data_IF_387462641505
#
_entry.id   IF_387462641505
#
_cell.length_a   1.000
_cell.length_b   1.000
_cell.length_c   1.000
_cell.angle_alpha   90.00
_cell.angle_beta   90.00
_cell.angle_gamma   90.00
#
_symmetry.space_group_name_H-M   'P 1'
#
loop_
_entity.id
_entity.type
_entity.pdbx_description
1 polymer ?
#
# COMPACT_ATOMS: atom_id res chain seq x y z
N UNK A 1 -16.35 -24.04 -29.46
CA UNK A 1 -16.90 -23.97 -30.90
C UNK A 1 -17.38 -25.41 -31.10
N UNK A 2 -18.34 -25.85 -32.06
CA UNK A 2 -18.21 -27.12 -32.93
C UNK A 2 -17.14 -27.69 -33.17
N UNK A 3 -15.95 -27.02 -33.92
CA UNK A 3 -14.77 -27.33 -34.22
C UNK A 3 -13.84 -28.25 -33.21
N UNK A 4 -14.19 -27.47 -32.04
CA UNK A 4 -13.45 -28.14 -30.61
C UNK A 4 -13.49 -29.50 -30.25
N UNK A 5 -14.79 -29.92 -30.56
CA UNK A 5 -15.74 -31.00 -30.05
C UNK A 5 -16.26 -32.07 -31.00
N UNK A 6 -16.01 -31.70 -32.30
CA UNK A 6 -16.54 -32.68 -33.76
C UNK A 6 -15.29 -32.62 -34.89
N UNK A 7 -14.98 -33.68 -35.77
CA UNK A 7 -14.42 -33.42 -36.82
C UNK A 7 -15.07 -32.76 -38.27
N UNK A 8 -15.10 -31.60 -39.24
CA UNK A 8 -16.03 -31.79 -40.07
C UNK A 8 -15.63 -31.73 -41.17
N UNK A 9 -16.24 -32.15 -41.87
CA UNK A 9 -15.91 -32.49 -43.56
C UNK A 9 -16.75 -32.22 -44.95
N UNK A 10 -16.59 -32.35 -45.84
CA UNK A 10 -15.19 -31.98 -46.37
C UNK A 10 -14.71 -30.65 -46.16
N UNK A 11 -13.30 -30.68 -45.97
CA UNK A 11 -12.21 -29.28 -45.86
C UNK A 11 -13.06 -28.35 -46.55
N UNK A 12 -13.28 -27.02 -46.66
CA UNK A 12 -13.31 -26.12 -47.21
C UNK A 12 -14.01 -24.53 -46.20
N UNK A 13 -14.85 -23.82 -46.75
CA UNK A 13 -15.06 -22.43 -45.95
C UNK A 13 -16.42 -22.72 -45.07
N UNK A 14 -17.40 -23.95 -45.55
CA UNK A 14 -18.01 -24.02 -44.87
C UNK A 14 -18.21 -25.28 -43.82
N UNK A 15 -16.80 -25.80 -43.86
CA UNK A 15 -16.38 -27.07 -42.57
C UNK A 15 -15.85 -25.92 -41.58
N UNK A 16 -15.12 -24.50 -42.26
CA UNK A 16 -14.77 -23.62 -41.10
C UNK A 16 -16.03 -22.84 -40.66
N UNK A 17 -17.07 -22.46 -41.22
CA UNK A 17 -18.24 -21.87 -41.04
C UNK A 17 -18.67 -22.72 -39.71
N UNK A 18 -19.21 -23.67 -40.29
CA UNK A 18 -19.92 -24.82 -39.40
C UNK A 18 -19.06 -25.18 -37.90
N UNK A 19 -17.16 -24.66 -38.14
CA UNK A 19 -16.38 -25.45 -36.82
C UNK A 19 -16.60 -24.29 -36.07
N UNK A 20 -16.80 -22.73 -36.32
CA UNK A 20 -17.46 -21.36 -35.48
C UNK A 20 -18.31 -21.39 -34.44
N UNK A 21 -19.28 -22.32 -34.77
CA UNK A 21 -20.58 -22.45 -34.33
C UNK A 21 -20.77 -22.64 -32.95
N UNK A 22 -21.17 -21.69 -31.88
CA UNK A 22 -21.33 -21.94 -30.61
C UNK A 22 -21.98 -22.89 -29.87
N UNK A 23 -21.29 -23.97 -29.59
CA UNK A 23 -22.51 -25.07 -29.15
C UNK A 23 -22.62 -24.76 -27.52
N UNK A 24 -21.46 -24.85 -26.61
CA UNK A 24 -21.98 -24.29 -25.13
C UNK A 24 -20.69 -23.57 -25.05
N UNK A 25 -20.59 -23.04 -23.54
CA UNK A 25 -19.63 -22.54 -22.83
C UNK A 25 -18.79 -23.30 -22.22
N UNK A 26 -17.41 -23.20 -22.46
CA UNK A 26 -16.21 -24.14 -22.11
C UNK A 26 -16.48 -24.42 -20.54
N UNK A 27 -15.62 -25.70 -19.67
CA UNK A 27 -15.99 -25.95 -18.52
C UNK A 27 -14.89 -24.95 -17.95
N UNK A 28 -15.15 -24.53 -16.49
CA UNK A 28 -14.46 -23.91 -15.99
C UNK A 28 -12.75 -24.66 -15.64
N UNK A 29 -11.68 -23.85 -15.99
CA UNK A 29 -10.00 -24.46 -15.69
C UNK A 29 -10.44 -25.76 -14.49
N UNK A 30 -9.44 -26.54 -15.18
CA UNK A 30 -9.39 -27.52 -14.61
C UNK A 30 -10.47 -28.79 -14.14
N UNK A 31 -11.87 -28.25 -15.19
CA UNK A 31 -13.44 -29.08 -14.80
C UNK A 31 -13.26 -29.58 -15.82
N UNK A 32 -14.30 -30.75 -16.20
CA UNK A 32 -14.62 -31.64 -17.14
C UNK A 32 -15.86 -31.06 -17.31
N UNK A 33 -16.33 -31.12 -17.89
CA UNK A 33 -17.83 -30.86 -18.42
C UNK A 33 -18.83 -32.09 -19.56
N UNK A 34 -20.03 -32.91 -19.30
CA UNK A 34 -20.19 -33.44 -20.36
C UNK A 34 -21.09 -32.62 -21.32
N UNK A 35 -21.40 -33.35 -22.36
CA UNK A 35 -22.28 -32.68 -23.33
C UNK A 35 -23.01 -33.77 -23.94
N UNK A 36 -24.00 -34.05 -23.88
CA UNK A 36 -25.01 -35.21 -25.22
C UNK A 36 -24.63 -34.38 -26.10
N UNK A 37 -24.68 -35.39 -27.50
CA UNK A 37 -24.88 -35.66 -28.88
C UNK A 37 -26.15 -34.37 -29.36
N UNK A 38 -27.00 -35.59 -28.51
CA UNK A 38 -28.48 -34.41 -28.70
C UNK A 38 -28.80 -33.46 -28.19
N UNK A 39 -28.26 -32.74 -27.46
CA UNK A 39 -28.62 -31.30 -27.06
C UNK A 39 -27.55 -30.70 -28.08
N UNK A 40 -26.40 -31.12 -28.13
CA UNK A 40 -25.40 -30.24 -29.33
C UNK A 40 -26.43 -29.96 -30.25
N UNK A 41 -26.67 -31.33 -31.56
CA UNK A 41 -27.77 -31.10 -32.29
C UNK A 41 -28.72 -30.40 -32.43
N UNK A 42 -29.94 -30.31 -30.56
CA UNK A 42 -30.87 -29.64 -30.59
C UNK A 42 -30.34 -27.72 -30.88
N UNK A 43 -29.26 -27.41 -30.27
CA UNK A 43 -28.60 -26.03 -29.93
C UNK A 43 -28.29 -25.72 -31.11
N UNK A 44 -28.07 -25.96 -32.38
CA UNK A 44 -27.82 -25.81 -33.83
C UNK A 44 -28.79 -25.55 -34.88
N UNK A 45 -30.06 -26.62 -34.80
CA UNK A 45 -30.74 -26.67 -35.62
C UNK A 45 -31.55 -26.16 -36.39
N UNK A 46 -31.40 -24.72 -35.46
CA UNK A 46 -32.23 -23.38 -36.56
C UNK A 46 -30.75 -22.72 -37.43
N UNK A 47 -29.81 -23.34 -37.60
CA UNK A 47 -28.90 -22.41 -38.13
C UNK A 47 -29.32 -23.42 -39.68
N UNK A 48 -29.20 -22.61 -40.75
CA UNK A 48 -28.85 -22.84 -42.07
C UNK A 48 -27.69 -23.84 -41.85
N UNK A 49 -26.59 -22.98 -41.50
CA UNK A 49 -24.93 -23.75 -41.70
C UNK A 49 -24.90 -25.41 -41.21
N UNK A 50 -26.10 -25.48 -40.84
CA UNK A 50 -25.82 -27.25 -40.60
C UNK A 50 -27.18 -28.15 -41.02
N UNK A 51 -28.19 -27.29 -41.94
CA UNK A 51 -29.47 -27.93 -42.70
C UNK A 51 -29.25 -29.23 -43.20
N UNK A 52 -27.84 -29.93 -44.04
CA UNK A 52 -27.72 -30.65 -44.73
C UNK A 52 -26.56 -31.35 -44.11
N UNK A 53 -26.24 -31.00 -42.89
CA UNK A 53 -24.92 -31.80 -41.88
C UNK A 53 -25.88 -33.18 -41.58
N UNK A 54 -24.81 -34.06 -41.99
CA UNK A 54 -24.98 -35.71 -41.55
C UNK A 54 -24.56 -35.53 -39.92
N UNK A 55 -25.17 -36.10 -38.52
CA UNK A 55 -24.17 -36.57 -37.45
C UNK A 55 -23.78 -37.76 -37.84
N UNK A 56 -22.74 -37.93 -37.08
CA UNK A 56 -22.16 -39.25 -36.55
C UNK A 56 -20.95 -39.17 -35.50
N UNK A 57 -20.60 -40.21 -34.80
CA UNK A 57 -20.02 -40.35 -33.49
C UNK A 57 -20.90 -40.88 -32.40
N UNK A 58 -19.87 -40.33 -31.57
CA UNK A 58 -20.44 -40.81 -29.82
C UNK A 58 -21.90 -39.84 -29.36
N UNK A 59 -22.36 -40.90 -28.62
CA UNK A 59 -23.40 -40.48 -27.80
C UNK A 59 -23.06 -39.58 -26.56
N UNK A 60 -21.82 -39.18 -26.19
CA UNK A 60 -21.92 -38.06 -24.91
C UNK A 60 -20.20 -37.85 -25.14
N UNK A 61 -19.82 -36.15 -25.68
CA UNK A 61 -18.82 -35.52 -25.75
C UNK A 61 -18.22 -35.07 -23.98
N UNK A 62 -16.67 -35.68 -23.94
CA UNK A 62 -16.39 -35.01 -22.30
C UNK A 62 -14.92 -33.98 -22.82
N UNK A 63 -15.36 -32.98 -22.03
CA UNK A 63 -14.63 -31.54 -22.64
C UNK A 63 -13.61 -31.21 -21.08
N UNK A 64 -12.38 -31.48 -21.46
CA UNK A 64 -11.42 -31.10 -20.32
C UNK A 64 -11.28 -30.08 -20.11
N UNK A 65 -11.24 -29.00 -19.29
CA UNK A 65 -10.43 -27.95 -19.39
C UNK A 65 -9.02 -27.82 -19.02
N UNK A 66 -7.72 -27.70 -19.71
CA UNK A 66 -6.72 -27.77 -18.64
C UNK A 66 -6.25 -26.28 -17.58
N UNK A 67 -5.96 -26.94 -16.13
CA UNK A 67 -5.65 -25.68 -15.72
C UNK A 67 -4.25 -25.30 -15.03
N UNK A 68 -4.11 -24.62 -13.96
CA UNK A 68 -2.41 -24.19 -13.61
C UNK A 68 -3.19 -24.75 -12.09
N UNK A 69 -2.73 -25.17 -11.09
CA UNK A 69 -2.87 -25.16 -9.87
C UNK A 69 -2.32 -24.05 -9.08
N UNK A 70 -2.71 -23.52 -8.31
CA UNK A 70 -1.43 -22.91 -7.07
C UNK A 70 -2.16 -23.37 -6.09
N UNK A 71 -1.65 -23.57 -5.26
CA UNK A 71 -1.10 -24.20 -3.79
C UNK A 71 -1.22 -22.98 -2.89
N UNK A 72 -1.27 -23.47 -1.53
CA UNK A 72 -0.81 -22.50 -0.10
C UNK A 72 0.86 -22.28 -0.19
N UNK A 73 1.41 -23.13 -0.48
CA UNK A 73 3.14 -22.50 -0.50
C UNK A 73 3.51 -22.11 -1.86
N UNK A 74 2.57 -22.30 -2.46
CA UNK A 74 3.19 -21.48 -3.89
C UNK A 74 3.05 -19.57 -3.77
N UNK A 75 1.69 -19.78 -2.84
CA UNK A 75 0.69 -18.23 -2.77
C UNK A 75 1.78 -17.44 -1.48
N UNK A 76 2.16 -18.35 -0.65
CA UNK A 76 3.48 -17.86 0.56
C UNK A 76 4.59 -17.17 -0.13
N UNK A 77 5.23 -18.19 -0.89
CA UNK A 77 6.54 -18.04 -1.60
C UNK A 77 5.97 -16.67 -2.59
N UNK A 78 5.33 -16.06 -3.35
CA UNK A 78 4.90 -15.05 -3.91
C UNK A 78 4.86 -13.91 -3.22
N UNK A 79 4.20 -14.56 -1.73
CA UNK A 79 4.44 -13.22 -1.13
C UNK A 79 5.48 -12.62 -0.20
N UNK A 80 6.37 -13.64 0.31
CA UNK A 80 7.73 -13.91 0.55
C UNK A 80 8.71 -13.13 -0.53
N UNK A 81 8.72 -13.42 -1.95
CA UNK A 81 8.92 -12.77 -2.65
C UNK A 81 8.95 -11.22 -2.78
N UNK A 82 7.40 -10.87 -2.91
CA UNK A 82 7.06 -9.82 -2.53
C UNK A 82 7.72 -8.77 -1.33
N UNK A 83 7.68 -9.11 -0.27
CA UNK A 83 8.59 -8.98 0.58
C UNK A 83 9.49 -8.83 0.83
N UNK A 84 10.30 -9.46 0.42
CA UNK A 84 12.04 -9.27 -0.53
C UNK A 84 12.07 -8.40 -1.29
N UNK A 85 11.75 -7.77 -2.38
CA UNK A 85 12.09 -7.08 -3.38
C UNK A 85 11.63 -5.85 -3.01
N UNK A 86 10.41 -5.49 -1.78
CA UNK A 86 10.26 -4.51 -1.41
C UNK A 86 10.62 -3.66 0.27
N UNK A 87 11.86 -4.91 0.87
CA UNK A 87 12.14 -4.72 1.95
C UNK A 87 13.66 -3.73 1.62
N UNK A 88 13.98 -3.64 0.53
CA UNK A 88 14.78 -2.17 0.26
C UNK A 88 14.45 -0.98 0.52
N UNK A 89 13.06 -0.45 0.47
CA UNK A 89 12.30 0.74 0.97
C UNK A 89 12.68 0.64 2.22
N UNK A 90 12.53 -0.28 2.98
CA UNK A 90 12.73 -0.70 4.58
C UNK A 90 13.82 -1.37 5.48
N UNK A 91 15.16 -0.41 4.98
CA UNK A 91 16.05 -0.92 5.17
C UNK A 91 16.44 -1.13 6.55
N UNK A 92 17.01 -2.47 6.74
CA UNK A 92 17.55 -2.78 8.41
C UNK A 92 16.14 -3.59 9.08
N UNK A 93 14.88 -3.59 8.29
CA UNK A 93 13.36 -4.51 8.55
C UNK A 93 13.64 -5.92 8.65
N UNK A 94 13.72 -6.99 9.17
CA UNK A 94 13.09 -8.33 8.79
C UNK A 94 12.01 -8.30 9.03
N UNK A 95 11.39 -8.39 8.09
CA UNK A 95 9.97 -8.97 7.85
C UNK A 95 9.62 -10.01 7.22
N UNK A 96 8.60 -10.67 8.32
CA UNK A 96 8.27 -12.12 8.13
C UNK A 96 6.36 -12.33 8.08
N UNK A 97 6.06 -12.85 7.10
CA UNK A 97 4.37 -13.06 7.07
C UNK A 97 3.96 -14.51 7.09
N UNK A 98 3.26 -14.64 8.15
CA UNK A 98 2.95 -15.92 8.22
C UNK A 98 1.38 -15.95 8.25
N UNK A 99 0.98 -16.60 6.97
CA UNK A 99 -0.03 -16.71 6.46
C UNK A 99 -1.38 -17.72 7.16
N UNK A 100 -2.07 -16.97 7.76
CA UNK A 100 -3.23 -17.78 8.79
C UNK A 100 -4.73 -18.63 7.82
N UNK A 101 -5.57 -17.64 6.78
CA UNK A 101 -5.60 -18.29 5.97
C UNK A 101 -5.57 -17.66 4.32
N UNK A 102 -5.61 -18.64 3.92
CA UNK A 102 -5.70 -18.55 2.47
C UNK A 102 -6.28 -20.02 1.75
N UNK A 103 -6.41 -19.63 0.11
CA UNK A 103 -7.33 -20.62 -0.35
C UNK A 103 -6.42 -22.09 -0.04
N UNK A 104 -7.12 -22.89 -0.37
CA UNK A 104 -6.13 -23.96 -0.48
C UNK A 104 -5.46 -24.67 -1.55
N UNK A 105 -6.29 -24.10 -2.83
CA UNK A 105 -6.09 -24.59 -4.10
C UNK A 105 -6.95 -23.75 -4.58
N UNK A 106 -5.89 -22.86 -6.07
CA UNK A 106 -6.49 -22.29 -6.66
C UNK A 106 -6.42 -22.78 -8.40
N UNK A 107 -6.82 -22.83 -8.91
CA UNK A 107 -7.22 -23.55 -10.32
C UNK A 107 -7.11 -21.94 -11.33
N UNK A 108 -6.31 -22.02 -11.98
CA UNK A 108 -6.30 -20.69 -13.11
C UNK A 108 -6.31 -21.92 -14.85
N UNK A 109 -6.78 -20.72 -15.70
CA UNK A 109 -6.77 -20.95 -17.21
C UNK A 109 -4.94 -21.72 -17.39
N UNK A 110 -4.99 -22.44 -18.21
CA UNK A 110 -3.68 -22.90 -18.66
C UNK A 110 -3.21 -21.63 -19.59
N UNK A 111 -2.02 -20.99 -19.50
CA UNK A 111 -1.01 -20.27 -20.25
C UNK A 111 -0.30 -19.40 -19.54
N UNK A 112 0.55 -18.33 -20.17
CA UNK A 112 1.69 -17.42 -19.30
C UNK A 112 0.98 -16.65 -18.24
N UNK A 113 1.39 -17.60 -16.85
CA UNK A 113 1.17 -16.65 -15.85
C UNK A 113 1.98 -15.53 -15.44
N UNK A 114 1.08 -14.25 -15.09
CA UNK A 114 1.78 -13.01 -14.27
C UNK A 114 1.03 -12.86 -12.93
N UNK A 115 1.57 -12.67 -12.05
CA UNK A 115 0.89 -11.71 -10.98
C UNK A 115 0.95 -10.41 -10.51
N UNK A 116 0.25 -9.41 -9.39
CA UNK A 116 0.73 -8.52 -9.13
C UNK A 116 0.28 -8.85 -7.35
N UNK A 117 0.90 -8.29 -6.15
CA UNK A 117 0.59 -8.19 -4.92
C UNK A 117 0.06 -6.78 -4.39
N UNK A 118 -0.76 -6.59 -3.69
CA UNK A 118 -1.14 -5.38 -3.17
C UNK A 118 -1.44 -5.58 -1.69
N UNK A 119 -0.40 -5.00 -1.12
CA UNK A 119 -0.87 -5.03 1.14
C UNK A 119 -2.07 -4.42 0.59
N UNK A 120 -2.62 -4.64 1.87
CA UNK A 120 -3.92 -4.23 2.62
C UNK A 120 -3.25 -2.46 2.78
N UNK A 121 -2.20 -2.05 3.55
CA UNK A 121 -1.54 -1.18 4.04
C UNK A 121 -0.64 -0.72 2.96
N UNK A 122 -0.23 0.82 2.36
CA UNK A 122 0.63 1.32 1.55
C UNK A 122 1.78 0.96 2.05
N UNK A 123 1.82 1.04 3.36
CA UNK A 123 3.22 1.30 4.10
C UNK A 123 3.99 -0.13 4.15
N UNK A 124 2.93 -1.22 4.24
CA UNK A 124 3.33 -2.90 3.65
C UNK A 124 3.53 -3.08 5.65
N UNK A 125 4.01 -2.16 6.60
CA UNK A 125 4.62 -2.57 7.96
C UNK A 125 2.56 -2.96 8.38
N UNK A 126 2.68 -3.51 9.06
CA UNK A 126 1.06 -4.04 9.75
C UNK A 126 0.17 -4.40 8.93
N UNK A 127 0.30 -4.82 7.47
CA UNK A 127 -0.75 -5.50 6.54
C UNK A 127 -0.75 -6.56 6.79
N UNK A 128 -2.36 -6.68 7.57
CA UNK A 128 -2.59 -8.59 7.37
C UNK A 128 -3.31 -8.74 6.60
N UNK A 129 -2.93 -8.92 5.28
CA UNK A 129 -3.75 -9.55 4.34
C UNK A 129 -2.50 -8.69 2.87
N UNK A 130 -2.89 -9.46 1.95
CA UNK A 130 -2.19 -9.53 0.84
C UNK A 130 -3.02 -10.28 -0.21
N UNK A 131 -3.26 -9.52 -1.55
CA UNK A 131 -4.02 -10.03 -2.66
C UNK A 131 -3.64 -10.04 -3.72
N UNK A 132 -3.25 -10.71 -4.00
CA UNK A 132 -2.36 -11.37 -4.99
C UNK A 132 -3.57 -11.39 -6.26
N UNK A 133 -3.69 -10.81 -7.70
CA UNK A 133 -3.85 -10.23 -8.50
C UNK A 133 -3.95 -11.28 -9.82
N UNK A 134 -3.89 -12.35 -10.44
CA UNK A 134 -3.25 -13.27 -11.36
C UNK A 134 -4.19 -12.43 -12.49
N UNK A 135 -3.22 -12.98 -13.85
CA UNK A 135 -3.33 -12.75 -15.11
C UNK A 135 -2.39 -13.86 -16.16
N UNK A 136 -3.58 -14.67 -17.00
CA UNK A 136 -2.81 -15.27 -17.82
C UNK A 136 -2.80 -14.81 -19.49
N UNK A 137 -1.94 -14.90 -20.19
CA UNK A 137 -1.65 -14.30 -21.39
C UNK A 137 -2.32 -13.02 -21.19
N UNK A 138 -1.62 -12.22 -20.17
CA UNK A 138 -1.86 -10.60 -20.15
C UNK A 138 -3.27 -10.12 -19.46
N UNK A 139 -4.17 -11.36 -20.06
CA UNK A 139 -5.92 -11.02 -18.96
C UNK A 139 -5.77 -11.47 -17.84
N UNK A 140 -6.75 -10.94 -17.46
CA UNK A 140 -7.08 -10.67 -15.48
C UNK A 140 -7.77 -12.21 -15.70
N UNK A 141 -7.21 -12.95 -14.58
CA UNK A 141 -7.80 -14.34 -14.59
C UNK A 141 -8.49 -14.74 -13.11
N UNK A 142 -8.36 -14.07 -12.02
CA UNK A 142 -8.86 -14.07 -10.46
C UNK A 142 -7.98 -13.33 -9.72
N UNK A 143 -8.30 -13.20 -8.47
CA UNK A 143 -7.44 -12.48 -7.49
C UNK A 143 -7.79 -12.96 -6.34
N UNK A 144 -7.36 -13.72 -5.10
CA UNK A 144 -7.38 -14.12 -4.07
C UNK A 144 -6.59 -13.62 -3.03
N UNK A 145 -7.43 -13.61 -1.51
CA UNK A 145 -6.57 -12.99 -0.71
C UNK A 145 -5.93 -13.44 0.61
N UNK A 146 -4.73 -13.32 0.83
CA UNK A 146 -3.90 -14.02 1.55
C UNK A 146 -4.03 -13.23 2.64
N UNK A 147 -4.54 -13.90 4.35
CA UNK A 147 -4.93 -13.24 5.55
C UNK A 147 -3.88 -13.99 6.44
N UNK A 148 -2.85 -13.14 7.04
CA UNK A 148 -2.15 -13.57 8.03
C UNK A 148 -1.45 -12.47 9.21
N UNK A 149 -0.30 -13.20 9.56
CA UNK A 149 0.34 -11.88 10.76
C UNK A 149 1.62 -11.67 10.20
N UNK A 150 1.82 -10.11 9.61
CA UNK A 150 3.07 -9.47 9.36
C UNK A 150 3.80 -9.27 10.95
N UNK A 151 4.69 -10.13 11.11
CA UNK A 151 5.91 -9.40 11.66
C UNK A 151 7.20 -8.35 11.28
N UNK A 152 7.20 -7.79 11.73
CA UNK A 152 8.14 -6.29 11.20
C UNK A 152 9.18 -5.88 12.25
N UNK A 153 10.04 -6.33 12.62
CA UNK A 153 11.10 -6.09 13.23
C UNK A 153 12.38 -5.10 12.93
N UNK A 154 12.63 -4.22 13.60
CA UNK A 154 13.56 -3.22 13.27
C UNK A 154 14.35 -2.66 14.53
N UNK A 155 15.62 -1.91 14.06
CA UNK A 155 15.89 -1.00 14.89
C UNK A 155 15.16 0.54 14.97
N UNK A 156 14.70 0.59 15.97
CA UNK A 156 14.20 1.80 16.21
C UNK A 156 14.40 2.92 17.55
N UNK A 157 14.80 4.06 17.66
CA UNK A 157 14.68 4.93 18.70
C UNK A 157 13.41 4.06 19.84
N UNK A 158 14.10 4.36 20.95
CA UNK A 158 12.78 4.43 22.07
C UNK A 158 13.31 5.54 23.22
N UNK A 159 12.32 5.85 23.67
CA UNK A 159 12.57 6.72 25.51
C UNK A 159 13.48 6.02 26.06
N UNK A 160 14.75 6.05 26.42
CA UNK A 160 15.22 5.80 27.53
C UNK A 160 14.57 6.09 28.96
N UNK A 161 14.41 7.14 29.05
CA UNK A 161 13.67 8.01 30.11
C UNK A 161 12.05 8.27 30.22
N UNK A 162 11.44 8.81 30.65
CA UNK A 162 10.24 9.76 30.61
C UNK A 162 10.62 10.71 30.21
N UNK A 163 9.99 11.19 29.28
CA UNK A 163 10.21 12.43 28.24
C UNK A 163 8.93 13.67 28.39
N UNK A 164 9.07 14.65 29.05
CA UNK A 164 7.70 15.64 28.99
C UNK A 164 7.91 16.81 28.49
N UNK A 165 6.59 16.76 27.72
CA UNK A 165 5.99 17.58 26.45
C UNK A 165 7.27 18.81 26.92
N UNK A 166 8.08 18.95 25.68
CA UNK A 166 8.67 20.24 25.94
C UNK A 166 9.80 19.93 26.25
N UNK A 167 10.36 19.05 26.52
CA UNK A 167 11.97 18.54 26.49
C UNK A 167 12.84 18.40 25.51
N UNK A 168 13.96 18.97 25.57
CA UNK A 168 14.87 18.77 24.09
C UNK A 168 15.41 17.42 24.59
N UNK A 169 15.61 16.44 23.48
CA UNK A 169 15.77 15.30 23.15
C UNK A 169 17.46 15.34 23.13
N UNK A 170 18.48 14.53 23.90
CA UNK A 170 19.34 14.32 23.84
C UNK A 170 19.80 13.08 24.11
N UNK A 171 21.27 12.20 23.72
CA UNK A 171 21.46 11.02 23.43
C UNK A 171 21.34 9.88 24.94
N UNK A 172 21.43 10.87 25.93
CA UNK A 172 21.30 9.65 26.86
C UNK A 172 19.78 9.62 27.55
N UNK A 173 18.93 10.19 27.12
CA UNK A 173 17.34 10.44 27.04
C UNK A 173 16.52 9.07 26.19
N UNK A 174 17.50 8.67 25.08
CA UNK A 174 17.18 7.75 23.79
C UNK A 174 18.16 6.54 23.45
N UNK A 175 17.51 5.35 23.17
CA UNK A 175 17.83 4.74 23.03
C UNK A 175 17.86 3.56 21.37
N UNK A 176 18.17 2.92 21.25
CA UNK A 176 18.19 2.25 19.97
C UNK A 176 17.92 0.83 20.52
N UNK A 177 16.53 -0.39 20.06
CA UNK A 177 16.22 -1.20 20.73
C UNK A 177 15.65 -1.99 19.16
N UNK A 178 15.91 -3.01 18.86
CA UNK A 178 14.78 -4.16 18.12
C UNK A 178 13.83 -3.81 18.95
N UNK A 179 12.76 -3.91 18.03
CA UNK A 179 11.06 -4.01 18.20
C UNK A 179 10.81 -4.46 16.90
N UNK A 180 8.96 -4.27 17.48
CA UNK A 180 7.85 -5.01 16.24
C UNK A 180 7.55 -3.31 15.77
N UNK A 181 7.58 -3.09 14.66
CA UNK A 181 7.24 -1.90 14.08
C UNK A 181 5.89 -1.76 12.94
N UNK A 182 5.14 -3.02 13.26
CA UNK A 182 3.98 -3.75 12.42
C UNK A 182 2.72 -2.84 12.66
N UNK A 183 3.15 -1.85 14.08
CA UNK A 183 1.48 -1.30 14.82
C UNK A 183 2.06 0.31 14.38
N UNK A 184 3.27 0.41 14.30
CA UNK A 184 3.46 1.60 14.25
C UNK A 184 3.58 3.03 13.28
N UNK A 185 3.41 3.96 13.50
CA UNK A 185 2.86 4.94 12.09
C UNK A 185 4.59 6.20 12.23
N UNK A 186 5.38 6.01 11.18
CA UNK A 186 6.87 6.23 10.97
C UNK A 186 7.80 6.42 12.76
N UNK A 187 7.90 5.45 12.94
CA UNK A 187 8.82 5.38 13.69
C UNK A 187 10.14 5.73 13.31
N UNK A 188 10.53 6.48 13.96
CA UNK A 188 12.35 6.96 13.95
C UNK A 188 13.13 5.98 14.46
N UNK A 189 14.22 5.69 13.37
CA UNK A 189 15.30 4.89 13.25
C UNK A 189 16.89 4.86 13.68
N UNK A 190 17.21 6.53 13.27
CA UNK A 190 18.55 7.13 13.89
C UNK A 190 18.02 7.78 15.10
N UNK A 191 19.18 7.98 15.91
CA UNK A 191 19.25 8.93 17.00
C UNK A 191 19.19 10.29 16.35
N UNK A 192 20.46 10.54 15.67
CA UNK A 192 20.87 11.58 15.10
C UNK A 192 19.73 12.49 14.37
N UNK A 193 18.53 12.10 14.09
CA UNK A 193 16.97 12.97 13.52
C UNK A 193 16.49 13.08 14.86
N UNK A 194 16.74 12.91 15.76
CA UNK A 194 16.28 13.66 16.98
C UNK A 194 16.93 14.32 18.06
N UNK A 195 18.25 14.36 18.19
CA UNK A 195 19.15 15.18 19.02
C UNK A 195 18.66 16.32 18.64
N UNK A 196 18.29 17.31 19.87
CA UNK A 196 18.69 18.84 19.68
C UNK A 196 16.63 19.00 19.50
N UNK A 197 15.71 18.30 19.00
CA UNK A 197 14.59 18.23 18.81
C UNK A 197 13.82 18.11 19.86
N UNK A 198 12.43 18.76 20.01
CA UNK A 198 11.58 18.98 21.39
C UNK A 198 10.22 17.42 21.15
N UNK A 199 10.16 17.39 22.52
CA UNK A 199 9.04 15.66 22.83
C UNK A 199 7.49 17.26 22.55
N UNK A 200 6.83 16.64 21.40
CA UNK A 200 5.68 17.60 21.34
C UNK A 200 4.68 17.42 22.29
N UNK A 201 4.80 15.81 22.84
CA UNK A 201 3.82 15.04 23.99
C UNK A 201 4.51 13.98 24.81
N UNK A 202 4.06 13.97 26.50
CA UNK A 202 4.94 12.53 27.01
C UNK A 202 5.08 11.69 26.69
N UNK A 203 5.86 11.42 26.78
CA UNK A 203 6.38 9.89 26.25
C UNK A 203 7.00 9.01 27.62
N UNK A 204 6.73 7.29 27.81
CA UNK A 204 6.86 6.93 28.91
C UNK A 204 8.31 6.06 28.36
N UNK A 205 8.99 5.85 29.34
CA UNK A 205 10.21 5.45 29.01
C UNK A 205 10.11 3.61 28.42
N UNK A 206 10.97 3.23 27.37
CA UNK A 206 10.50 2.17 26.68
C UNK A 206 9.30 2.20 25.47
N UNK A 207 8.94 3.38 25.63
CA UNK A 207 8.30 3.88 24.18
C UNK A 207 8.90 4.18 22.89
N UNK A 208 8.43 3.63 21.97
CA UNK A 208 8.62 4.02 20.21
C UNK A 208 8.79 5.46 20.11
N UNK A 209 10.00 5.70 20.37
CA UNK A 209 10.21 7.42 18.92
C UNK A 209 9.27 7.43 17.66
N UNK A 210 8.19 8.01 17.52
CA UNK A 210 7.17 8.00 16.30
C UNK A 210 7.24 10.01 15.46
N UNK A 211 7.05 9.75 14.53
CA UNK A 211 6.67 11.38 14.29
C UNK A 211 6.26 12.20 15.09
N UNK A 212 4.65 11.56 15.19
CA UNK A 212 3.87 12.57 16.16
C UNK A 212 4.57 12.58 18.11
N UNK A 213 5.27 12.40 18.64
CA UNK A 213 6.21 12.58 19.50
C UNK A 213 7.35 13.61 19.69
N UNK A 214 7.52 14.24 18.28
CA UNK A 214 8.79 14.96 18.16
C UNK A 214 8.24 16.61 17.64
N UNK A 215 8.77 17.07 17.94
CA UNK A 215 8.84 18.50 17.40
C UNK A 215 9.90 19.43 17.08
N UNK A 216 9.73 20.40 16.08
CA UNK A 216 11.18 20.94 16.01
C UNK A 216 10.92 22.08 17.23
N UNK A 217 12.52 22.75 17.87
CA UNK A 217 12.53 23.11 18.75
C UNK A 217 11.94 24.90 18.35
N UNK A 218 11.37 25.97 18.86
CA UNK A 218 11.09 26.74 18.94
C UNK A 218 12.17 27.50 18.06
N UNK A 219 12.54 28.12 17.45
CA UNK A 219 13.42 29.53 17.15
C UNK A 219 13.43 31.25 17.63
N UNK A 220 12.35 31.13 18.21
CA UNK A 220 12.11 32.40 19.39
C UNK A 220 11.53 31.74 20.22
N UNK A 221 11.82 32.13 21.44
CA UNK A 221 11.70 31.85 23.02
C UNK A 221 10.81 32.66 23.55
N UNK A 222 9.92 32.45 24.20
CA UNK A 222 9.50 33.14 25.49
C UNK A 222 10.08 34.08 26.15
N UNK A 223 10.00 35.34 26.09
CA UNK A 223 11.11 36.24 27.01
C UNK A 223 12.38 36.61 25.84
N UNK A 224 12.29 36.21 24.56
CA UNK A 224 13.43 36.32 23.96
C UNK A 224 13.34 37.80 23.39
N UNK A 225 14.23 38.55 22.79
CA UNK A 225 14.45 39.80 22.49
C UNK A 225 13.95 39.81 20.73
N UNK A 226 13.25 39.71 20.32
CA UNK A 226 12.70 39.71 18.85
C UNK A 226 12.62 41.30 17.92
N UNK A 227 13.01 41.47 16.92
CA UNK A 227 13.09 42.25 15.60
C UNK A 227 11.28 42.36 14.87
N UNK A 228 10.43 43.21 15.32
CA UNK A 228 9.38 43.17 14.28
C UNK A 228 9.88 43.87 13.56
N UNK A 229 9.61 43.68 12.23
CA UNK A 229 9.42 44.19 10.99
C UNK A 229 7.85 43.94 10.32
N UNK A 230 7.30 45.27 9.96
CA UNK A 230 6.41 45.84 9.12
C UNK A 230 6.39 46.62 8.10
N UNK A 231 5.85 45.86 6.94
CA UNK A 231 5.87 46.41 5.53
C UNK A 231 4.43 46.62 5.13
N UNK A 232 4.44 47.73 3.93
CA UNK A 232 3.42 48.32 3.80
C UNK A 232 3.65 48.45 1.89
N UNK A 233 3.40 48.34 1.14
CA UNK A 233 4.34 48.25 0.06
C UNK A 233 5.80 48.63 -0.13
N UNK A 234 6.55 50.12 -0.38
CA UNK A 234 7.92 50.08 -0.21
C UNK A 234 8.82 50.85 1.32
N UNK A 235 7.57 50.96 2.05
CA UNK A 235 7.71 51.09 3.09
C UNK A 235 8.30 49.95 3.84
N UNK A 236 9.19 49.72 5.03
CA UNK A 236 9.35 48.95 5.75
C UNK A 236 9.57 49.94 7.04
N UNK A 237 8.97 48.93 8.62
CA UNK A 237 9.52 49.47 9.32
C UNK A 237 9.90 48.83 10.75
N UNK A 238 10.63 48.89 11.35
CA UNK A 238 11.55 47.93 12.05
C UNK A 238 11.58 48.50 13.57
N UNK A 239 11.37 47.26 14.76
CA UNK A 239 10.93 47.75 16.48
C UNK A 239 11.37 46.10 16.74
N UNK A 240 12.01 46.91 18.47
CA UNK A 240 12.59 46.19 19.44
C UNK A 240 10.78 45.39 19.43
N UNK A 241 10.83 44.03 20.01
CA UNK A 241 9.99 43.38 20.96
C UNK A 241 10.52 42.45 21.55
N UNK A 242 9.78 41.83 22.69
CA UNK A 242 10.07 40.87 23.71
C UNK A 242 8.84 39.88 22.90
N UNK A 243 9.22 38.61 22.86
CA UNK A 243 8.04 37.43 22.66
C UNK A 243 7.38 37.02 23.95
N UNK A 244 6.13 36.48 23.77
CA UNK A 244 5.70 36.04 24.77
C UNK A 244 5.38 34.96 25.03
N UNK A 245 5.54 34.21 23.59
CA UNK A 245 5.69 33.03 23.84
C UNK A 245 6.58 32.45 22.54
N UNK A 246 6.88 30.72 23.02
CA UNK A 246 7.77 30.10 21.83
C UNK A 246 6.69 30.19 20.67
N UNK A 247 7.61 30.59 19.44
CA UNK A 247 7.70 30.33 18.19
C UNK A 247 9.08 29.76 17.51
N UNK A 248 8.13 28.42 16.37
CA UNK A 248 8.75 28.04 15.39
C UNK A 248 8.63 29.42 14.51
N UNK A 249 8.87 28.70 12.77
CA UNK A 249 9.09 28.90 11.85
C UNK A 249 8.10 29.50 11.15
N UNK A 250 7.52 30.55 10.76
CA UNK A 250 5.77 30.61 10.06
C UNK A 250 4.91 30.39 11.50
N UNK A 251 4.68 30.06 12.45
CA UNK A 251 3.73 30.36 13.57
C UNK A 251 3.49 31.52 13.73
N UNK A 252 2.42 32.38 14.33
CA UNK A 252 2.00 33.43 14.79
C UNK A 252 2.18 33.24 16.35
N UNK A 253 3.17 34.43 16.69
CA UNK A 253 3.39 34.52 18.44
C UNK A 253 2.77 35.60 18.87
N UNK A 254 2.75 35.46 19.98
CA UNK A 254 2.45 37.42 21.00
C UNK A 254 4.14 37.66 20.91
N UNK A 255 3.88 39.32 21.02
CA UNK A 255 5.21 40.47 20.69
C UNK A 255 4.59 41.52 21.32
N UNK A 256 5.09 41.69 22.85
CA UNK A 256 5.16 43.25 23.02
C UNK A 256 5.79 44.04 22.48
N UNK A 257 5.66 45.00 21.86
CA UNK A 257 6.31 46.20 21.55
C UNK A 257 6.91 46.98 22.66
N UNK A 258 8.63 47.03 22.67
CA UNK A 258 9.02 48.20 23.78
C UNK A 258 8.59 49.43 23.74
N UNK A 259 8.80 49.71 22.55
CA UNK A 259 7.97 51.65 22.28
C UNK A 259 6.63 51.75 22.90
N UNK A 260 6.11 50.98 22.60
CA UNK A 260 4.86 51.50 22.57
C UNK A 260 4.07 50.77 23.79
N UNK A 261 4.68 49.57 24.70
CA UNK A 261 4.41 48.59 25.58
C UNK A 261 2.95 47.75 25.14
N UNK A 262 2.34 47.79 23.56
CA UNK A 262 1.70 47.38 23.10
C UNK A 262 1.61 45.55 22.65
N UNK A 263 0.62 44.61 23.05
CA UNK A 263 0.75 43.32 22.47
C UNK A 263 -0.15 43.19 21.01
N UNK A 264 1.48 42.96 20.44
CA UNK A 264 0.82 42.32 18.69
C UNK A 264 1.01 40.74 18.46
N UNK A 265 0.10 40.24 17.05
CA UNK A 265 0.53 39.13 16.81
C UNK A 265 1.50 39.30 15.68
N UNK A 266 2.76 38.27 15.60
CA UNK A 266 3.47 38.66 14.61
C UNK A 266 3.96 37.14 14.14
N UNK A 267 4.23 36.73 12.73
CA UNK A 267 4.74 35.70 12.29
C UNK A 267 6.07 35.53 12.70
N UNK A 268 6.31 34.61 12.95
CA UNK A 268 7.85 33.91 13.26
C UNK A 268 8.76 34.16 11.47
N UNK A 269 9.62 34.85 11.02
CA UNK A 269 10.12 34.81 10.40
C UNK A 269 11.76 33.50 10.11
N UNK A 270 12.29 33.75 11.35
CA UNK A 270 13.35 33.56 11.51
C UNK A 270 13.87 33.80 12.68
N UNK A 271 14.89 33.16 13.21
CA UNK A 271 15.74 33.04 14.90
C UNK A 271 15.72 35.45 15.19
N UNK A 272 15.18 35.29 16.47
CA UNK A 272 15.27 36.56 16.44
C UNK A 272 13.86 38.14 15.55
N UNK A 273 13.58 36.92 14.48
CA UNK A 273 13.05 37.60 13.36
C UNK A 273 11.34 37.31 13.30
N UNK A 274 10.29 38.60 13.73
CA UNK A 274 8.85 38.22 13.38
C UNK A 274 8.72 39.72 12.58
N UNK A 275 7.59 39.16 11.82
CA UNK A 275 6.80 40.10 10.82
C UNK A 275 5.24 40.32 11.36
N UNK A 276 4.40 41.35 11.13
CA UNK A 276 3.39 41.66 11.22
C UNK A 276 2.71 42.35 9.47
N UNK A 277 1.89 41.13 8.71
CA UNK A 277 0.92 41.91 7.99
C UNK A 277 0.07 42.84 8.28
N UNK A 278 -0.10 43.73 7.56
CA UNK A 278 -1.37 44.96 7.43
C UNK A 278 -2.40 44.87 6.56
#
# INVERSE_FOLDING_TARGET
>A
MLGDIAVIGPAGEEAEAIGQLPVAVSPAPGKTKELYTVSVINSLRNRQEVAEVDWQGSQTIVVRRQGTFINRDQLQAIIDQYLKENSGRLAGTNIRFTAMRAPEELTLPAGKLSWTVTPSRPGITGSSSFSIAFAVDDKPATTCVVRGRLEAVAEVVTAAVRLNKGDVINDSNIAVMQQDIGGLNHPYTSKEQLIGMQVARTVNAGTVLEQAHIAAPPIVKDGEMVKIFARKGALQLSTSGLAKTDGRLGEIIQVKNIGSNKLIHCRVDGPGMVSVEF
#
